data_IF_031612939743
#
_entry.id   IF_031612939743
#
_cell.length_a   1.000
_cell.length_b   1.000
_cell.length_c   1.000
_cell.angle_alpha   90.00
_cell.angle_beta   90.00
_cell.angle_gamma   90.00
#
_symmetry.space_group_name_H-M   'P 1'
#
loop_
_entity.id
_entity.type
_entity.pdbx_description
1 polymer ?
#
# COMPACT_ATOMS: atom_id res chain seq x y z
N UNK A 1 16.53 -9.41 -21.68
CA UNK A 1 18.14 -9.24 -21.69
C UNK A 1 18.71 -8.23 -20.58
N UNK A 2 18.67 -8.75 -19.15
CA UNK A 2 19.09 -8.29 -17.79
C UNK A 2 20.75 -7.80 -17.74
N UNK A 3 20.92 -6.54 -17.78
CA UNK A 3 22.18 -6.11 -17.53
C UNK A 3 22.25 -6.05 -16.01
N UNK A 4 22.86 -6.61 -15.30
CA UNK A 4 23.47 -6.48 -14.08
C UNK A 4 24.31 -5.92 -13.66
N UNK A 5 23.95 -4.58 -13.34
CA UNK A 5 25.89 -3.75 -12.74
C UNK A 5 26.09 -4.68 -11.81
N UNK A 6 27.06 -5.71 -12.04
CA UNK A 6 28.27 -6.23 -11.05
C UNK A 6 29.27 -5.45 -10.52
N UNK A 7 29.15 -5.32 -9.30
CA UNK A 7 30.84 -4.56 -9.27
C UNK A 7 31.82 -5.23 -8.42
N UNK A 8 32.47 -5.42 -9.75
CA UNK A 8 33.45 -6.23 -9.54
C UNK A 8 34.85 -6.15 -10.66
N UNK A 9 36.00 -6.62 -11.09
CA UNK A 9 37.31 -6.03 -10.41
C UNK A 9 37.41 -4.81 -10.92
N UNK A 10 38.48 -4.38 -10.05
CA UNK A 10 38.99 -2.95 -10.82
C UNK A 10 40.05 -3.17 -12.36
N UNK A 11 39.68 -4.01 -13.21
CA UNK A 11 40.45 -3.30 -14.37
C UNK A 11 38.83 -3.76 -15.86
N UNK A 12 37.87 -3.57 -15.56
CA UNK A 12 36.89 -3.35 -16.21
C UNK A 12 37.09 -2.26 -17.42
N UNK A 13 37.10 -2.29 -18.80
CA UNK A 13 37.36 -1.37 -19.63
C UNK A 13 36.24 -0.22 -19.04
N UNK A 14 36.87 1.00 -18.62
CA UNK A 14 36.44 1.85 -18.46
C UNK A 14 35.37 2.78 -18.99
N UNK A 15 34.09 2.70 -18.52
CA UNK A 15 33.15 3.46 -19.46
C UNK A 15 33.28 4.73 -19.47
N UNK A 16 33.92 5.51 -20.31
CA UNK A 16 33.83 6.56 -20.99
C UNK A 16 32.90 7.81 -20.80
N UNK A 17 32.31 8.09 -20.02
CA UNK A 17 31.39 9.18 -20.33
C UNK A 17 31.78 10.27 -21.07
N UNK A 18 31.83 10.66 -22.80
CA UNK A 18 32.17 11.67 -23.51
C UNK A 18 31.98 13.30 -22.62
N UNK A 19 32.50 13.54 -22.35
CA UNK A 19 32.09 15.30 -21.61
C UNK A 19 31.50 16.06 -22.44
N UNK A 20 30.58 16.19 -23.26
CA UNK A 20 30.23 17.63 -23.77
C UNK A 20 29.48 18.26 -22.40
N UNK A 21 29.98 19.49 -22.43
CA UNK A 21 29.69 20.40 -21.59
C UNK A 21 28.34 20.45 -21.00
N UNK A 22 28.42 20.17 -19.94
CA UNK A 22 27.10 20.58 -18.95
C UNK A 22 25.88 19.87 -19.32
N UNK A 23 25.82 19.30 -20.40
CA UNK A 23 24.13 19.02 -21.05
C UNK A 23 23.43 18.08 -20.69
N UNK A 24 22.16 18.09 -20.40
CA UNK A 24 21.35 16.80 -19.85
C UNK A 24 21.32 15.74 -20.39
N UNK A 25 22.11 15.49 -21.55
CA UNK A 25 22.39 13.94 -22.45
C UNK A 25 23.73 13.59 -22.30
N UNK A 26 23.77 12.18 -21.93
CA UNK A 26 24.53 11.34 -22.27
C UNK A 26 24.92 10.27 -22.84
N UNK A 27 25.90 9.75 -22.84
CA UNK A 27 25.98 8.50 -23.93
C UNK A 27 27.52 7.37 -23.13
N UNK A 28 26.84 6.64 -22.91
CA UNK A 28 26.97 5.07 -21.83
C UNK A 28 27.42 3.90 -23.47
N UNK A 29 28.72 3.95 -23.20
CA UNK A 29 29.31 3.08 -24.33
C UNK A 29 29.89 1.69 -23.87
N UNK A 30 29.63 0.97 -24.22
CA UNK A 30 30.30 0.01 -23.89
C UNK A 30 30.68 -1.24 -24.66
N UNK A 31 32.58 -1.26 -24.87
CA UNK A 31 33.34 -1.70 -25.24
C UNK A 31 33.93 -3.23 -25.09
N UNK A 32 33.77 -4.31 -26.21
CA UNK A 32 34.25 -5.65 -25.89
C UNK A 32 36.03 -5.52 -25.58
N UNK A 33 36.49 -6.82 -25.69
CA UNK A 33 38.07 -6.66 -25.09
C UNK A 33 38.84 -6.24 -26.11
N UNK A 34 38.15 -6.45 -27.64
CA UNK A 34 38.89 -5.68 -28.49
C UNK A 34 38.96 -4.50 -29.14
N UNK A 35 38.22 -3.97 -28.08
CA UNK A 35 37.62 -2.17 -28.48
C UNK A 35 36.13 -1.95 -28.99
N UNK A 36 35.93 -3.15 -29.94
CA UNK A 36 34.97 -2.78 -30.37
C UNK A 36 33.68 -2.25 -29.57
N UNK A 37 32.79 -1.33 -30.17
CA UNK A 37 31.88 -0.76 -29.58
C UNK A 37 30.17 -2.01 -29.60
N UNK A 38 30.27 -2.68 -28.11
CA UNK A 38 28.96 -3.76 -28.15
C UNK A 38 27.85 -3.51 -28.26
N UNK A 39 27.43 -2.03 -27.06
CA UNK A 39 26.59 -1.51 -26.55
C UNK A 39 26.72 -0.05 -26.53
N UNK A 40 25.58 0.87 -27.18
CA UNK A 40 25.19 2.17 -26.21
C UNK A 40 24.26 2.66 -25.85
N UNK A 41 24.28 3.31 -24.95
CA UNK A 41 23.08 4.10 -24.21
C UNK A 41 23.32 5.22 -24.39
N UNK A 42 22.04 6.02 -25.10
CA UNK A 42 21.62 7.59 -25.00
C UNK A 42 20.92 7.62 -24.32
N UNK A 43 21.30 8.66 -23.27
CA UNK A 43 20.43 9.29 -22.68
C UNK A 43 19.55 11.03 -22.53
N UNK A 44 19.00 11.29 -22.73
CA UNK A 44 18.20 12.48 -22.37
C UNK A 44 17.94 12.60 -20.92
N UNK A 45 18.00 13.88 -20.28
CA UNK A 45 17.95 13.90 -19.10
C UNK A 45 16.97 15.42 -18.73
N UNK A 46 16.39 15.90 -20.03
CA UNK A 46 15.68 16.94 -19.79
C UNK A 46 14.33 16.40 -19.40
N UNK A 47 13.47 16.47 -18.54
CA UNK A 47 12.24 16.42 -18.23
C UNK A 47 11.03 16.52 -19.39
N UNK A 48 10.95 17.93 -19.81
CA UNK A 48 10.05 18.19 -20.94
C UNK A 48 10.70 18.34 -22.24
N UNK A 49 11.61 18.22 -22.57
CA UNK A 49 12.14 18.95 -23.87
C UNK A 49 13.02 17.61 -24.17
N UNK A 50 12.58 17.30 -25.69
CA UNK A 50 13.57 16.34 -26.97
C UNK A 50 14.67 17.00 -27.38
N UNK A 51 15.80 16.09 -27.47
CA UNK A 51 17.01 16.80 -27.66
C UNK A 51 17.27 15.84 -29.10
N UNK A 52 18.34 16.80 -30.08
CA UNK A 52 18.87 16.06 -31.28
C UNK A 52 20.53 15.47 -30.69
N UNK A 53 21.15 14.45 -30.39
CA UNK A 53 22.28 14.31 -30.03
C UNK A 53 23.32 13.44 -31.27
N UNK A 54 24.13 14.07 -31.86
CA UNK A 54 25.60 13.81 -32.31
C UNK A 54 26.45 12.07 -32.03
N UNK A 55 25.99 11.03 -32.17
CA UNK A 55 26.98 9.99 -31.79
C UNK A 55 27.26 8.77 -33.05
N UNK A 56 28.77 8.93 -32.75
CA UNK A 56 29.46 8.28 -34.15
C UNK A 56 28.94 8.54 -35.29
N UNK A 57 28.98 10.10 -35.24
CA UNK A 57 28.53 10.34 -36.74
C UNK A 57 27.68 10.65 -37.50
N UNK A 58 25.82 9.77 -36.14
CA UNK A 58 24.99 9.83 -36.61
C UNK A 58 24.29 10.87 -35.02
N UNK A 59 22.93 10.84 -36.23
CA UNK A 59 22.23 11.92 -35.05
C UNK A 59 20.89 11.15 -34.76
N UNK A 60 20.35 11.32 -33.79
CA UNK A 60 19.34 10.70 -32.67
C UNK A 60 18.27 11.52 -32.15
N UNK A 61 17.25 11.28 -32.70
CA UNK A 61 16.55 12.66 -31.82
C UNK A 61 15.61 11.71 -30.07
N UNK A 62 16.10 12.29 -29.10
CA UNK A 62 16.16 11.61 -27.98
C UNK A 62 14.59 12.14 -27.06
N UNK A 63 13.66 11.49 -26.82
CA UNK A 63 12.10 12.40 -26.37
C UNK A 63 12.51 12.66 -25.40
N UNK A 64 11.90 13.48 -24.41
CA UNK A 64 12.12 14.21 -22.93
C UNK A 64 12.45 13.03 -22.07
N UNK A 65 13.15 12.57 -20.74
CA UNK A 65 13.36 12.03 -20.23
C UNK A 65 13.50 10.02 -20.58
N UNK A 66 14.28 10.12 -21.74
CA UNK A 66 14.76 9.28 -22.01
C UNK A 66 15.94 8.27 -22.01
N UNK A 67 15.79 7.30 -22.49
CA UNK A 67 16.94 6.45 -23.03
C UNK A 67 16.87 5.67 -24.75
N UNK A 68 17.72 5.99 -25.26
CA UNK A 68 17.67 5.02 -26.44
C UNK A 68 18.92 4.08 -26.30
N UNK A 69 18.82 2.89 -27.01
CA UNK A 69 19.70 1.51 -26.57
C UNK A 69 19.67 0.82 -28.12
N UNK A 70 21.20 1.18 -28.68
CA UNK A 70 21.85 0.89 -29.67
C UNK A 70 22.58 -0.04 -29.43
N UNK A 71 22.15 -1.52 -29.97
CA UNK A 71 22.90 -2.83 -29.33
C UNK A 71 24.13 -3.10 -30.44
N UNK A 72 24.35 -1.93 -31.39
CA UNK A 72 25.56 -1.93 -32.39
C UNK A 72 26.43 -0.80 -32.67
N UNK A 73 25.80 -0.42 -31.82
CA UNK A 73 26.08 1.86 -31.85
C UNK A 73 25.76 2.12 -32.56
N UNK A 74 24.68 1.94 -33.68
CA UNK A 74 24.90 2.69 -34.50
C UNK A 74 22.86 2.70 -35.00
N UNK A 75 22.54 1.65 -34.30
CA UNK A 75 20.94 1.57 -34.84
C UNK A 75 19.97 1.94 -33.31
N UNK A 76 19.22 2.45 -33.26
CA UNK A 76 18.54 2.59 -32.02
C UNK A 76 17.40 1.63 -31.96
N UNK A 77 17.01 0.17 -31.27
CA UNK A 77 16.41 -0.58 -31.25
C UNK A 77 15.01 -0.50 -30.79
N UNK A 78 15.46 0.52 -29.61
CA UNK A 78 14.60 1.13 -28.44
C UNK A 78 14.67 2.15 -27.79
N UNK A 79 13.46 3.01 -27.44
CA UNK A 79 13.60 4.08 -26.49
C UNK A 79 12.81 4.15 -25.25
N UNK A 80 12.80 4.03 -24.11
CA UNK A 80 12.22 4.04 -23.11
C UNK A 80 10.41 4.98 -23.35
N UNK A 81 10.98 6.33 -23.47
CA UNK A 81 9.52 7.12 -24.34
C UNK A 81 9.01 6.52 -25.40
N UNK A 82 9.17 5.64 -26.13
CA UNK A 82 8.83 5.21 -27.32
C UNK A 82 7.90 4.06 -26.80
N UNK A 83 6.62 4.04 -26.43
CA UNK A 83 6.09 2.98 -26.54
C UNK A 83 5.11 1.97 -27.96
N UNK A 84 5.44 1.47 -28.56
CA UNK A 84 4.45 0.50 -29.56
C UNK A 84 3.42 -0.07 -29.60
N UNK A 85 3.14 -0.51 -28.26
CA UNK A 85 2.31 -1.05 -27.72
C UNK A 85 1.29 -0.14 -27.95
N UNK A 86 0.07 -1.08 -28.00
CA UNK A 86 -1.44 0.02 -27.42
C UNK A 86 -1.66 -0.25 -26.24
N UNK A 87 -2.01 1.17 -25.82
CA UNK A 87 -2.93 1.17 -24.24
C UNK A 87 -4.48 0.25 -24.29
N UNK A 88 -3.96 -0.30 -23.23
CA UNK A 88 -5.59 -1.59 -22.92
C UNK A 88 -6.34 -0.66 -21.92
N UNK A 89 -7.26 -0.77 -21.88
CA UNK A 89 -7.97 0.31 -20.39
C UNK A 89 -8.87 -0.85 -20.33
N UNK A 90 -8.62 -1.30 -18.83
CA UNK A 90 -9.19 -2.44 -17.96
C UNK A 90 -10.74 -2.04 -18.46
N UNK A 91 -11.59 -3.24 -18.46
CA UNK A 91 -13.39 -3.14 -18.37
C UNK A 91 -13.61 -4.16 -17.57
N UNK A 92 -14.85 -4.14 -16.48
CA UNK A 92 -15.34 -4.80 -16.26
C UNK A 92 -16.91 -5.32 -16.35
N UNK A 93 -16.81 -6.25 -16.64
CA UNK A 93 -18.69 -6.84 -17.14
C UNK A 93 -18.97 -7.37 -16.30
N UNK A 94 -20.19 -7.07 -15.71
CA UNK A 94 -20.85 -8.02 -15.14
C UNK A 94 -21.68 -9.69 -15.77
N UNK A 95 -21.21 -10.74 -14.77
CA UNK A 95 -21.47 -11.54 -15.92
C UNK A 95 -22.33 -12.88 -15.49
N UNK A 96 -22.60 -12.37 -13.79
CA UNK A 96 -23.74 -13.36 -13.40
C UNK A 96 -24.81 -12.47 -12.00
N UNK A 97 -25.50 -12.83 -11.80
CA UNK A 97 -26.36 -12.41 -10.24
C UNK A 97 -26.47 -13.68 -9.67
N UNK A 98 -25.98 -13.65 -8.46
CA UNK A 98 -26.33 -14.61 -7.51
C UNK A 98 -27.24 -14.83 -6.32
N UNK A 99 -27.52 -15.75 -5.82
CA UNK A 99 -29.08 -16.45 -5.43
C UNK A 99 -28.48 -15.94 -3.99
N UNK A 100 -28.38 -15.28 -2.90
CA UNK A 100 -27.42 -15.00 -1.77
C UNK A 100 -28.25 -15.82 -0.70
N UNK A 101 -27.85 -16.75 0.58
CA UNK A 101 -28.38 -16.91 1.77
C UNK A 101 -27.61 -16.08 2.75
N UNK A 102 -28.73 -16.17 3.89
CA UNK A 102 -27.37 -15.22 4.81
C UNK A 102 -27.45 -15.87 6.51
N UNK A 103 -26.84 -15.64 7.10
CA UNK A 103 -26.35 -16.20 8.77
C UNK A 103 -26.08 -14.95 9.55
N UNK A 104 -27.30 -14.50 10.46
CA UNK A 104 -27.02 -13.53 11.59
C UNK A 104 -25.85 -13.87 12.42
N UNK A 105 -24.76 -13.93 12.90
CA UNK A 105 -23.80 -14.33 13.75
C UNK A 105 -24.58 -13.62 15.11
N UNK A 106 -24.40 -14.28 16.28
CA UNK A 106 -25.11 -14.11 17.29
C UNK A 106 -23.89 -13.01 18.19
N UNK A 107 -24.46 -11.85 19.00
CA UNK A 107 -23.82 -10.92 19.59
C UNK A 107 -23.21 -11.23 20.76
N UNK A 108 -23.75 -12.53 21.31
CA UNK A 108 -23.55 -13.32 22.58
C UNK A 108 -22.29 -13.71 22.64
N UNK A 109 -21.21 -12.91 22.99
CA UNK A 109 -19.91 -13.73 22.77
C UNK A 109 -19.19 -14.47 24.17
N UNK A 110 -20.29 -14.83 24.91
CA UNK A 110 -19.76 -16.00 25.99
C UNK A 110 -20.44 -16.90 25.90
N UNK A 111 -19.33 -17.51 24.63
CA UNK A 111 -19.40 -19.34 24.55
C UNK A 111 -18.42 -20.23 25.68
N UNK A 112 -18.37 -21.24 25.30
CA UNK A 112 -17.39 -22.10 26.06
C UNK A 112 -15.85 -21.98 25.65
N UNK A 113 -16.12 -20.98 24.61
CA UNK A 113 -14.67 -20.58 24.48
C UNK A 113 -13.98 -18.95 25.24
N UNK A 114 -15.15 -18.79 25.70
CA UNK A 114 -14.88 -17.20 26.61
C UNK A 114 -13.77 -17.12 27.95
N UNK A 115 -12.71 -16.66 28.40
CA UNK A 115 -12.12 -16.66 29.59
C UNK A 115 -12.31 -14.93 29.75
N UNK A 116 -12.14 -14.88 31.29
CA UNK A 116 -11.78 -13.57 32.14
C UNK A 116 -10.54 -13.27 32.43
N UNK A 117 -10.36 -12.19 32.49
CA UNK A 117 -8.94 -11.40 33.18
C UNK A 117 -9.37 -9.98 33.61
N UNK A 118 -8.82 -9.70 34.55
CA UNK A 118 -8.60 -8.63 35.51
C UNK A 118 -7.81 -7.80 34.55
N UNK A 119 -8.39 -6.90 33.63
CA UNK A 119 -7.77 -5.80 33.23
C UNK A 119 -7.87 -6.11 31.71
N UNK A 120 -7.59 -5.19 30.92
CA UNK A 120 -7.46 -5.29 29.80
C UNK A 120 -5.98 -5.36 29.19
N UNK A 121 -6.02 -6.44 27.82
CA UNK A 121 -5.22 -7.40 26.87
C UNK A 121 -5.04 -6.59 25.60
N UNK A 122 -4.20 -7.22 24.92
CA UNK A 122 -3.88 -6.90 23.80
C UNK A 122 -3.84 -7.76 22.47
N UNK A 123 -4.67 -7.46 21.36
CA UNK A 123 -5.61 -8.44 20.63
C UNK A 123 -4.35 -9.72 20.00
N UNK A 124 -3.11 -9.30 19.66
CA UNK A 124 -2.36 -10.66 18.91
C UNK A 124 -1.82 -11.11 19.88
N UNK A 125 -1.24 -10.64 21.31
CA UNK A 125 -1.36 -11.76 22.14
C UNK A 125 -2.19 -12.45 22.62
N UNK A 126 -3.80 -12.14 22.58
CA UNK A 126 -4.72 -12.96 22.44
C UNK A 126 -5.49 -14.06 21.64
N UNK A 127 -5.18 -13.37 20.36
CA UNK A 127 -5.46 -14.29 19.17
C UNK A 127 -4.39 -15.13 18.21
N UNK A 128 -3.39 -14.38 18.98
CA UNK A 128 -2.12 -15.22 18.10
C UNK A 128 -2.20 -15.34 16.64
N UNK A 129 -2.95 -14.06 16.09
CA UNK A 129 -2.99 -13.76 14.62
C UNK A 129 -4.17 -14.47 14.00
N UNK A 130 -4.62 -15.85 14.64
CA UNK A 130 -5.00 -16.59 14.11
C UNK A 130 -6.75 -16.14 13.54
N UNK A 131 -7.07 -14.81 13.99
CA UNK A 131 -8.41 -14.73 13.88
C UNK A 131 -8.29 -12.67 14.04
N UNK A 132 -8.96 -12.56 13.09
CA UNK A 132 -8.99 -10.76 12.89
C UNK A 132 -9.73 -10.22 14.25
N UNK A 133 -10.93 -11.15 14.75
CA UNK A 133 -12.14 -10.55 15.90
C UNK A 133 -11.16 -11.28 17.05
N UNK A 134 -11.48 -10.00 18.18
CA UNK A 134 -11.66 -10.27 19.57
C UNK A 134 -12.80 -9.88 20.29
N UNK A 135 -13.52 -10.02 21.11
CA UNK A 135 -14.40 -9.74 21.72
C UNK A 135 -13.94 -9.26 23.32
N UNK A 136 -13.85 -8.04 23.78
CA UNK A 136 -13.75 -7.62 24.85
C UNK A 136 -15.57 -7.73 25.27
N UNK A 137 -15.46 -8.43 26.39
CA UNK A 137 -16.66 -8.06 27.62
C UNK A 137 -16.69 -7.57 28.98
N UNK A 138 -17.06 -6.68 28.96
CA UNK A 138 -17.31 -6.32 29.95
C UNK A 138 -19.15 -5.70 30.50
N UNK A 139 -19.12 -6.25 32.24
CA UNK A 139 -20.70 -6.00 32.89
C UNK A 139 -20.34 -4.43 33.43
N UNK A 140 -21.43 -3.44 32.98
CA UNK A 140 -21.30 -2.67 34.55
C UNK A 140 -22.73 -2.40 34.74
N UNK A 141 -22.82 -2.37 36.20
CA UNK A 141 -23.97 -2.46 36.72
C UNK A 141 -24.66 -1.19 37.82
N UNK A 142 -25.51 -0.21 37.13
CA UNK A 142 -26.00 1.13 37.03
C UNK A 142 -27.17 1.22 38.81
N UNK A 143 -26.81 1.51 39.52
CA UNK A 143 -27.80 1.96 40.16
C UNK A 143 -29.19 2.63 39.56
N UNK A 144 -30.58 2.43 40.46
CA UNK A 144 -31.98 2.79 39.95
C UNK A 144 -31.54 4.44 39.93
N UNK A 145 -31.06 4.88 41.40
CA UNK A 145 -30.66 6.00 41.25
C UNK A 145 -29.77 6.92 40.51
N UNK A 146 -29.23 6.30 39.50
CA UNK A 146 -27.83 6.65 38.97
C UNK A 146 -28.31 7.05 37.05
N UNK A 147 -28.89 6.57 36.77
CA UNK A 147 -29.42 6.58 35.21
C UNK A 147 -29.71 7.93 34.68
N UNK A 148 -30.83 8.49 35.60
CA UNK A 148 -31.36 9.44 35.09
C UNK A 148 -30.82 11.04 36.13
N UNK A 149 -29.78 11.00 37.07
CA UNK A 149 -29.52 12.38 38.12
C UNK A 149 -29.78 13.56 37.15
N UNK A 150 -30.96 14.29 36.28
CA UNK A 150 -31.21 15.54 35.64
C UNK A 150 -31.21 15.51 34.38
N UNK A 151 -31.46 14.31 33.95
CA UNK A 151 -32.08 13.81 32.52
C UNK A 151 -30.81 13.55 31.58
N UNK A 152 -29.72 13.44 32.03
CA UNK A 152 -28.39 13.01 31.64
C UNK A 152 -28.41 11.74 31.53
N UNK A 153 -28.15 10.76 30.38
CA UNK A 153 -27.61 9.60 30.17
C UNK A 153 -26.31 9.63 30.63
N UNK A 154 -25.44 8.45 30.85
CA UNK A 154 -24.29 8.20 30.98
C UNK A 154 -23.26 7.78 29.95
N UNK A 155 -22.39 8.61 29.66
CA UNK A 155 -21.14 8.76 28.42
C UNK A 155 -20.51 7.55 28.86
N UNK A 156 -20.27 6.59 27.15
CA UNK A 156 -19.28 5.66 26.93
C UNK A 156 -18.16 6.24 26.17
N UNK A 157 -17.22 6.08 26.89
CA UNK A 157 -15.85 6.79 26.06
C UNK A 157 -15.04 4.75 25.67
N UNK A 158 -14.73 4.79 24.34
CA UNK A 158 -13.60 3.45 23.97
C UNK A 158 -12.41 4.05 23.67
N UNK A 159 -11.15 3.65 23.94
CA UNK A 159 -10.08 3.80 23.45
C UNK A 159 -9.73 2.99 22.72
N UNK A 160 -9.39 2.45 21.52
CA UNK A 160 -8.47 1.18 20.89
C UNK A 160 -7.66 1.61 20.21
N UNK A 161 -6.30 0.82 20.36
CA UNK A 161 -5.26 0.93 19.48
C UNK A 161 -5.33 -0.09 18.24
N UNK A 162 -6.50 -0.50 18.13
CA UNK A 162 -7.16 -1.01 16.88
C UNK A 162 -8.01 -0.28 15.84
N UNK A 163 -7.50 -0.94 14.70
CA UNK A 163 -8.13 -0.24 13.42
C UNK A 163 -9.30 -0.18 13.44
N UNK A 164 -10.16 -1.12 13.86
CA UNK A 164 -11.95 -0.57 14.02
C UNK A 164 -12.75 -1.26 15.26
N UNK A 165 -13.56 -0.82 15.28
CA UNK A 165 -14.25 -1.14 16.82
C UNK A 165 -15.75 -1.29 16.00
N UNK A 166 -16.49 -2.61 16.95
CA UNK A 166 -18.28 -2.30 16.79
C UNK A 166 -18.17 -1.98 18.06
N UNK A 167 -19.16 -1.08 18.68
CA UNK A 167 -19.87 -1.39 20.16
C UNK A 167 -21.58 -1.51 20.21
N UNK A 168 -21.32 -2.92 21.06
CA UNK A 168 -22.72 -3.35 21.09
C UNK A 168 -23.40 -3.19 22.88
N UNK A 169 -24.47 -2.84 23.27
CA UNK A 169 -24.94 -2.69 24.20
C UNK A 169 -26.07 -3.00 24.22
N UNK A 170 -25.91 -4.38 25.46
CA UNK A 170 -26.88 -4.80 25.85
C UNK A 170 -27.52 -6.02 24.08
N UNK A 171 -26.55 -6.53 23.44
CA UNK A 171 -26.99 -6.93 22.46
C UNK A 171 -27.28 -6.27 20.79
N UNK A 172 -27.43 -5.01 21.61
CA UNK A 172 -27.77 -3.78 20.37
C UNK A 172 -26.54 -3.11 19.48
N UNK A 173 -26.28 -2.78 18.35
CA UNK A 173 -25.56 -2.25 18.15
C UNK A 173 -25.77 -0.92 17.91
N UNK A 174 -24.44 -0.06 18.48
CA UNK A 174 -24.55 1.21 19.08
C UNK A 174 -23.72 1.93 18.09
N UNK A 175 -22.43 1.68 17.96
CA UNK A 175 -21.42 2.14 16.68
C UNK A 175 -20.67 1.26 16.46
N UNK A 176 -20.06 2.05 15.33
CA UNK A 176 -18.81 1.70 14.89
C UNK A 176 -17.56 2.47 14.86
N UNK A 177 -16.29 2.94 15.59
CA UNK A 177 -14.93 3.47 14.95
C UNK A 177 -14.00 2.59 13.96
N UNK A 178 -13.18 3.66 13.32
CA UNK A 178 -12.34 3.11 12.54
C UNK A 178 -10.98 3.95 12.94
N UNK A 179 -9.46 3.74 12.27
CA UNK A 179 -8.23 4.14 13.01
C UNK A 179 -8.37 5.64 12.38
N UNK A 180 -9.19 6.03 11.68
CA UNK A 180 -9.12 7.57 11.32
C UNK A 180 -10.00 8.28 12.36
N UNK A 181 -10.49 7.68 13.37
CA UNK A 181 -11.33 8.29 14.36
C UNK A 181 -10.76 6.93 16.00
N UNK A 182 -9.92 7.09 16.31
CA UNK A 182 -9.10 6.34 17.39
C UNK A 182 -10.12 6.13 18.17
N UNK A 183 -11.15 7.06 18.69
CA UNK A 183 -12.16 7.08 19.83
C UNK A 183 -13.58 7.06 19.44
N UNK A 184 -14.62 6.53 20.51
CA UNK A 184 -15.78 6.22 20.01
C UNK A 184 -16.39 6.79 21.23
N UNK A 185 -17.52 8.31 21.21
CA UNK A 185 -17.97 8.49 22.58
C UNK A 185 -19.41 8.22 22.22
N UNK A 186 -20.17 7.97 22.71
CA UNK A 186 -21.75 7.99 22.81
C UNK A 186 -22.40 7.69 24.27
N UNK A 187 -23.44 8.05 24.19
CA UNK A 187 -24.49 8.25 24.96
C UNK A 187 -25.92 7.32 25.18
N UNK A 188 -25.67 6.26 26.82
CA UNK A 188 -26.60 5.38 26.53
C UNK A 188 -27.61 4.75 27.85
N UNK A 189 -28.42 4.38 27.24
CA UNK A 189 -29.83 4.20 28.64
C UNK A 189 -29.30 2.86 29.28
N UNK A 190 -28.40 1.80 29.03
CA UNK A 190 -28.07 1.05 29.51
C UNK A 190 -26.80 0.21 28.88
N UNK A 191 -25.43 -0.04 30.27
CA UNK A 191 -24.43 -0.23 28.94
C UNK A 191 -24.04 -1.84 29.49
N UNK A 192 -24.51 -2.58 27.75
CA UNK A 192 -22.60 -3.89 28.67
C UNK A 192 -22.15 -3.43 27.28
N UNK A 193 -20.82 -3.14 27.45
CA UNK A 193 -19.91 -2.75 26.68
C UNK A 193 -19.16 -4.47 25.99
N UNK A 194 -19.65 -5.34 24.71
CA UNK A 194 -19.43 -5.78 23.76
C UNK A 194 -18.32 -5.07 22.70
N UNK A 195 -16.95 -4.74 23.16
CA UNK A 195 -16.24 -4.32 21.84
C UNK A 195 -15.91 -6.00 21.00
N UNK A 196 -16.13 -5.46 19.58
CA UNK A 196 -15.58 -6.29 18.74
C UNK A 196 -14.56 -5.44 17.78
N UNK A 197 -13.00 -5.91 17.72
CA UNK A 197 -12.26 -5.07 17.36
C UNK A 197 -12.01 -6.35 15.81
N UNK A 198 -12.08 -5.56 14.81
CA UNK A 198 -11.77 -6.20 13.41
C UNK A 198 -10.24 -5.92 13.70
N UNK A 199 -9.19 -6.30 12.75
CA UNK A 199 -8.91 -6.30 11.33
C UNK A 199 -7.71 -7.30 10.83
N UNK A 200 -8.33 -7.56 9.49
CA UNK A 200 -7.54 -7.25 8.66
C UNK A 200 -7.49 -6.36 7.34
#
# INVERSE_FOLDING_TARGET
>A
LLLTKEDGPRDAPSSRAQNTTKDASEAYVFKSKNGACAAAFLSNYHMNAAVKVRFNGRHYDLPAWSISILPDCKTAVFNTATVKEPTLLPKMHPVVRFAWQSYSEDTNSLDGNAFTKNGLVEQLSMTWDKSDYLWYTTYVSIGANELSKNGQWPQLTIYSAGHSMQVFVNGKSYGTSTFLEPHYTAVADRIKIQNVIFLR
#
